data_IF_702296588987
#
_entry.id   IF_702296588987
#
_cell.length_a   1.000
_cell.length_b   1.000
_cell.length_c   1.000
_cell.angle_alpha   90.00
_cell.angle_beta   90.00
_cell.angle_gamma   90.00
#
_symmetry.space_group_name_H-M   'P 1'
#
loop_
_entity.id
_entity.type
_entity.pdbx_description
1 polymer ?
#
# COMPACT_ATOMS: atom_id res chain seq x y z
N UNK A 1 -9.41 -1.59 -9.33
CA UNK A 1 -8.66 -0.24 -9.33
C UNK A 1 -7.74 -0.06 -10.36
N UNK A 2 -7.63 0.64 -11.56
CA UNK A 2 -6.50 0.84 -12.64
C UNK A 2 -5.76 2.23 -12.34
N UNK A 3 -4.46 2.40 -12.12
CA UNK A 3 -3.82 3.23 -12.35
C UNK A 3 -2.35 3.15 -12.47
N UNK A 4 -1.47 4.34 -12.74
CA UNK A 4 -0.37 4.30 -13.32
C UNK A 4 0.81 4.43 -12.01
N UNK A 5 1.84 3.88 -12.34
CA UNK A 5 2.61 3.78 -10.72
C UNK A 5 3.62 4.98 -10.94
N UNK A 6 4.06 5.78 -9.74
CA UNK A 6 4.76 6.99 -9.75
C UNK A 6 6.31 6.72 -8.84
N UNK A 7 7.20 6.71 -9.32
CA UNK A 7 8.25 6.17 -8.20
C UNK A 7 8.84 7.60 -8.16
N UNK A 8 8.58 8.44 -6.44
CA UNK A 8 9.42 10.04 -6.49
C UNK A 8 10.65 9.87 -6.67
N UNK A 9 11.87 11.05 -6.73
CA UNK A 9 12.70 11.03 -6.60
C UNK A 9 13.44 11.46 -5.25
N UNK A 10 12.70 12.44 -5.02
CA UNK A 10 12.77 12.79 -3.28
C UNK A 10 11.67 11.72 -2.26
N UNK A 11 11.90 11.36 -1.15
CA UNK A 11 11.10 10.87 -0.59
C UNK A 11 10.49 9.30 -0.93
N UNK A 12 11.26 9.49 -1.20
CA UNK A 12 10.90 7.26 -1.58
C UNK A 12 10.29 6.36 -0.28
N UNK A 13 10.74 7.04 0.08
CA UNK A 13 10.26 5.99 1.90
C UNK A 13 8.90 6.41 2.34
N UNK A 14 8.27 7.54 1.97
CA UNK A 14 7.16 8.53 2.01
C UNK A 14 6.88 8.66 3.87
N UNK A 15 8.09 8.58 4.29
CA UNK A 15 8.49 8.97 5.84
C UNK A 15 7.82 10.68 6.06
N UNK A 16 7.50 11.43 5.12
CA UNK A 16 7.76 12.87 5.55
C UNK A 16 6.81 13.35 4.23
N UNK A 17 5.75 14.35 4.75
CA UNK A 17 5.20 14.95 3.89
C UNK A 17 5.77 15.13 2.26
N UNK A 18 4.54 14.95 1.92
CA UNK A 18 4.70 15.19 0.03
C UNK A 18 5.02 16.97 -0.04
N UNK A 19 4.41 17.08 0.48
CA UNK A 19 4.30 18.82 0.65
C UNK A 19 5.71 19.75 0.90
N UNK A 20 6.68 18.87 1.62
CA UNK A 20 8.17 19.49 1.83
C UNK A 20 8.83 19.21 0.72
N UNK A 21 8.61 18.18 0.16
CA UNK A 21 9.37 18.38 -1.45
C UNK A 21 8.52 18.70 -2.77
N UNK A 22 7.80 19.44 -2.40
CA UNK A 22 6.91 20.10 -3.61
C UNK A 22 6.59 18.76 -4.54
N UNK A 23 6.05 17.89 -4.09
CA UNK A 23 5.44 16.59 -4.77
C UNK A 23 4.23 16.57 -4.82
N UNK A 24 3.06 16.64 -5.59
CA UNK A 24 1.71 15.93 -5.56
C UNK A 24 1.48 14.94 -6.91
N UNK A 25 0.72 13.88 -6.57
CA UNK A 25 -0.18 13.03 -7.02
C UNK A 25 -1.10 13.11 -7.74
N UNK A 26 -1.90 14.39 -7.49
CA UNK A 26 -3.14 14.49 -8.10
C UNK A 26 -3.05 15.04 -9.22
N UNK A 27 -4.34 14.09 -10.14
CA UNK A 27 -4.40 14.41 -11.38
C UNK A 27 -5.44 14.89 -11.99
N UNK A 28 -4.94 15.73 -13.21
CA UNK A 28 -6.67 16.38 -13.70
C UNK A 28 -7.45 15.81 -13.99
N UNK A 29 -8.94 16.11 -13.90
CA UNK A 29 -10.16 15.51 -14.23
C UNK A 29 -9.95 14.29 -15.63
N UNK A 30 -10.38 13.41 -15.73
CA UNK A 30 -9.81 12.62 -16.99
C UNK A 30 -8.41 11.76 -16.57
N UNK A 31 -7.43 12.33 -16.48
CA UNK A 31 -6.34 11.57 -16.04
C UNK A 31 -6.40 10.31 -15.61
N UNK A 32 -5.12 9.49 -15.67
CA UNK A 32 -5.17 8.25 -14.72
C UNK A 32 -4.68 8.36 -13.26
N UNK A 33 -5.58 7.66 -12.69
CA UNK A 33 -5.34 7.91 -11.03
C UNK A 33 -3.53 7.36 -11.10
N UNK A 34 -3.01 7.70 -10.06
CA UNK A 34 -1.33 7.83 -9.52
C UNK A 34 -1.32 6.80 -8.45
N UNK A 35 -0.78 5.53 -8.40
CA UNK A 35 0.10 4.86 -7.35
C UNK A 35 1.17 5.26 -7.36
N UNK A 36 1.42 5.78 -6.06
CA UNK A 36 2.49 6.18 -4.93
C UNK A 36 3.48 4.80 -5.13
N UNK A 37 4.61 4.21 -5.62
CA UNK A 37 5.68 3.42 -5.31
C UNK A 37 6.40 3.81 -4.04
N UNK A 38 6.35 3.73 -2.64
CA UNK A 38 7.29 3.80 -2.02
C UNK A 38 8.01 2.22 -1.30
N UNK A 39 9.38 2.58 -0.60
CA UNK A 39 10.24 1.67 -0.15
C UNK A 39 9.79 1.73 0.93
N UNK A 40 9.80 -0.20 1.84
CA UNK A 40 10.12 -0.44 2.85
C UNK A 40 11.06 0.08 3.81
N UNK A 41 10.58 0.07 5.30
CA UNK A 41 11.66 0.76 5.49
C UNK A 41 11.98 2.20 6.10
N UNK A 42 13.08 2.84 6.92
CA UNK A 42 13.22 4.17 7.48
C UNK A 42 12.37 4.43 8.51
N UNK A 43 12.32 5.37 9.35
CA UNK A 43 12.03 5.28 10.72
C UNK A 43 10.36 5.65 10.86
N UNK A 44 9.66 4.94 10.17
CA UNK A 44 8.20 5.37 9.96
C UNK A 44 7.33 3.83 9.47
N UNK A 45 6.12 3.72 10.38
CA UNK A 45 5.40 2.74 10.22
C UNK A 45 4.73 2.88 8.75
N UNK A 46 3.67 1.64 8.15
CA UNK A 46 3.67 1.59 7.28
C UNK A 46 2.20 2.75 6.97
N UNK A 47 1.05 2.35 7.87
CA UNK A 47 0.33 3.26 8.15
C UNK A 47 0.39 4.88 8.08
N UNK A 48 1.84 5.46 8.50
CA UNK A 48 2.28 6.70 8.35
C UNK A 48 2.53 7.15 6.43
N UNK A 49 3.40 6.15 5.76
CA UNK A 49 3.04 6.37 4.60
C UNK A 49 1.79 6.47 4.00
N UNK A 50 1.72 4.97 4.11
CA UNK A 50 -0.41 5.37 3.45
C UNK A 50 -1.00 6.98 3.50
N UNK A 51 -0.67 7.45 4.99
CA UNK A 51 -1.43 8.76 5.14
C UNK A 51 -0.59 9.99 4.39
N UNK A 52 0.80 9.91 4.13
CA UNK A 52 1.86 10.94 3.88
C UNK A 52 0.99 10.83 1.73
N UNK A 53 1.04 9.77 1.88
CA UNK A 53 0.65 9.46 0.23
C UNK A 53 -0.70 9.87 -0.11
N UNK A 54 -1.80 10.19 1.06
CA UNK A 54 -2.92 9.53 0.42
C UNK A 54 -3.23 11.49 0.41
N UNK A 55 -2.39 12.37 1.57
CA UNK A 55 -2.68 13.74 1.82
C UNK A 55 -1.83 14.56 0.41
N UNK A 56 -0.65 13.68 -0.14
CA UNK A 56 -0.29 13.87 -1.75
C UNK A 56 -1.51 13.89 -3.19
N UNK A 57 -2.56 12.94 -2.58
CA UNK A 57 -3.52 12.92 -3.31
C UNK A 57 -3.15 11.73 -4.47
N UNK A 58 -2.16 10.90 -3.53
CA UNK A 58 -2.42 9.45 -4.99
C UNK A 58 -3.31 8.51 -4.71
N UNK A 59 -3.65 7.99 -5.48
CA UNK A 59 -4.80 7.34 -5.53
C UNK A 59 -4.93 5.94 -4.54
N UNK A 60 -3.99 5.14 -4.77
CA UNK A 60 -2.60 4.19 -4.21
C UNK A 60 -1.95 4.08 -3.70
N UNK A 61 -1.31 3.12 -2.50
CA UNK A 61 -0.11 2.83 -2.65
C UNK A 61 0.55 1.86 -2.60
N UNK A 62 1.74 1.37 -3.13
CA UNK A 62 2.33 -0.04 -3.03
C UNK A 62 3.77 0.52 -2.24
N UNK A 63 3.86 -0.80 -1.17
CA UNK A 63 5.03 -0.46 -0.35
C UNK A 63 5.71 -1.65 -1.05
N UNK A 64 6.94 -1.46 -1.68
CA UNK A 64 8.07 -2.62 -2.03
C UNK A 64 8.93 -2.89 -0.89
N UNK A 65 8.97 -4.41 -0.31
CA UNK A 65 9.68 -4.84 0.40
C UNK A 65 10.84 -4.31 0.36
N UNK A 66 11.85 -4.93 1.09
CA UNK A 66 13.30 -4.26 0.76
C UNK A 66 14.44 -5.61 1.12
N UNK A 67 13.22 -6.86 1.47
CA UNK A 67 13.65 -8.35 2.03
C UNK A 67 12.95 -9.10 0.90
N UNK A 68 13.76 -10.93 0.70
CA UNK A 68 13.03 -11.09 -0.02
C UNK A 68 12.34 -12.52 1.42
N UNK A 69 11.49 -12.27 1.38
CA UNK A 69 10.47 -12.79 2.45
C UNK A 69 8.75 -13.08 1.65
N UNK A 70 8.39 -14.03 2.53
CA UNK A 70 7.12 -14.00 2.53
C UNK A 70 6.01 -12.95 2.98
N UNK A 71 4.95 -12.33 1.66
CA UNK A 71 4.35 -11.06 1.96
C UNK A 71 3.89 -11.55 3.97
N UNK A 72 4.03 -10.33 4.50
CA UNK A 72 3.42 -10.29 5.90
C UNK A 72 2.41 -9.37 5.52
N UNK A 73 1.15 -9.83 6.28
CA UNK A 73 -0.34 -9.29 6.46
C UNK A 73 0.27 -8.11 7.40
N UNK A 74 -0.19 -6.82 7.07
CA UNK A 74 0.05 -5.33 7.64
C UNK A 74 -1.21 -5.42 8.86
N UNK A 75 -0.59 -6.21 10.35
CA UNK A 75 -1.07 -6.29 11.25
C UNK A 75 -0.64 -5.10 12.32
N UNK A 76 -1.87 -3.96 12.53
CA UNK A 76 -2.15 -3.04 12.95
C UNK A 76 -0.64 -2.76 14.27
N UNK A 77 0.04 -1.66 14.29
CA UNK A 77 1.07 -1.90 15.78
C UNK A 77 0.24 -2.04 17.29
N UNK A 78 0.63 -2.81 18.13
CA UNK A 78 0.42 -3.00 19.21
C UNK A 78 0.39 -1.72 20.19
N UNK A 79 0.67 -0.81 20.29
CA UNK A 79 0.76 0.32 20.83
C UNK A 79 -0.61 0.92 20.87
N UNK A 80 -1.86 0.64 21.48
CA UNK A 80 -2.20 1.43 22.23
C UNK A 80 -2.67 2.96 22.15
N UNK A 81 -1.58 3.65 21.95
CA UNK A 81 -1.27 5.24 22.71
C UNK A 81 -0.83 6.38 21.67
N UNK A 82 -0.39 5.53 20.39
CA UNK A 82 0.31 6.35 19.46
C UNK A 82 -0.39 6.78 18.27
N UNK A 83 -1.35 7.61 17.99
CA UNK A 83 -2.17 7.83 16.64
C UNK A 83 -3.98 7.40 15.90
N UNK A 84 -4.06 6.94 16.97
CA UNK A 84 -5.42 6.55 15.97
C UNK A 84 -5.97 7.27 15.54
N UNK A 85 -6.26 8.62 15.57
CA UNK A 85 -7.17 9.40 14.51
C UNK A 85 -7.07 9.46 13.05
N UNK A 86 -5.59 9.24 12.77
CA UNK A 86 -5.35 9.65 11.38
C UNK A 86 -5.45 7.63 10.51
N UNK A 87 -5.49 6.72 11.22
CA UNK A 87 -5.57 5.80 10.65
C UNK A 87 -6.98 5.53 10.34
N UNK A 88 -8.10 6.13 10.51
CA UNK A 88 -9.70 5.67 10.50
C UNK A 88 -10.10 6.84 8.98
N UNK A 89 -9.05 8.09 8.90
CA UNK A 89 -8.91 8.60 7.46
C UNK A 89 -8.23 8.60 6.54
N UNK A 90 -7.61 7.07 6.55
CA UNK A 90 -7.18 6.49 5.20
C UNK A 90 -7.61 5.98 4.48
N UNK A 91 -8.61 7.03 3.33
CA UNK A 91 -9.30 6.11 2.15
C UNK A 91 -8.75 5.74 0.88
N UNK A 92 -7.38 5.50 0.99
CA UNK A 92 -6.56 4.72 -0.08
C UNK A 92 -6.37 3.62 -0.34
N UNK A 93 -6.76 2.69 -1.41
CA UNK A 93 -5.72 1.16 -1.01
C UNK A 93 -4.32 1.21 -1.01
N UNK A 94 -3.86 0.52 0.22
CA UNK A 94 -2.38 0.34 0.21
C UNK A 94 -2.35 -1.33 0.53
N UNK A 95 -0.89 -1.70 -0.06
CA UNK A 95 -0.73 -3.11 -0.34
C UNK A 95 0.94 -2.74 -0.11
N UNK A 96 1.30 -4.31 0.40
CA UNK A 96 2.78 -4.24 0.70
C UNK A 96 3.30 -5.48 -0.37
N UNK A 97 4.13 -5.43 -1.18
CA UNK A 97 4.35 -5.91 -2.45
C UNK A 97 5.85 -6.58 -2.66
N UNK A 98 5.82 -7.64 -3.19
CA UNK A 98 7.50 -8.35 -2.36
C UNK A 98 8.42 -7.76 -3.28
N UNK A 99 9.29 -7.67 -2.73
CA UNK A 99 10.66 -7.10 -3.46
C UNK A 99 11.08 -7.14 -5.17
N UNK A 100 10.45 -8.72 -5.30
CA UNK A 100 11.29 -8.67 -6.67
C UNK A 100 9.93 -7.82 -7.76
N UNK A 101 8.63 -7.54 -7.32
CA UNK A 101 7.72 -6.70 -7.97
C UNK A 101 8.24 -5.78 -7.52
N UNK A 102 8.52 -5.03 -6.56
CA UNK A 102 9.33 -3.50 -6.45
C UNK A 102 10.36 -3.16 -7.52
N UNK A 103 11.23 -4.00 -7.42
CA UNK A 103 12.24 -4.22 -8.56
C UNK A 103 12.21 -4.12 -10.04
N UNK A 104 11.31 -4.73 -10.38
CA UNK A 104 10.82 -4.94 -11.59
C UNK A 104 10.23 -3.57 -12.28
N UNK A 105 9.16 -3.20 -11.01
CA UNK A 105 8.60 -1.77 -11.42
C UNK A 105 9.58 -0.56 -12.00
N UNK A 106 10.83 -0.41 -10.72
CA UNK A 106 11.42 0.36 -10.53
C UNK A 106 12.63 0.62 -11.85
N UNK A 107 12.75 -0.96 -12.22
CA UNK A 107 13.42 -1.14 -13.68
C UNK A 107 12.64 -0.50 -14.82
N UNK A 108 11.65 -0.84 -14.93
CA UNK A 108 10.76 -0.16 -15.92
C UNK A 108 10.44 1.24 -15.85
N UNK A 109 10.15 1.70 -14.76
CA UNK A 109 10.20 3.41 -14.84
C UNK A 109 11.30 3.88 -15.15
N UNK A 110 12.52 3.22 -14.72
CA UNK A 110 13.92 3.87 -15.22
C UNK A 110 14.23 3.74 -16.53
N UNK A 111 13.63 2.64 -17.14
CA UNK A 111 14.06 3.11 -18.54
C UNK A 111 13.26 4.46 -19.14
N UNK A 112 12.03 5.53 -18.71
CA UNK A 112 11.28 5.72 -19.20
C UNK A 112 9.40 5.41 -19.46
N UNK A 113 9.55 4.03 -19.13
CA UNK A 113 8.81 3.42 -19.62
C UNK A 113 7.35 3.19 -18.46
N UNK A 114 5.43 3.47 -19.03
CA UNK A 114 4.28 3.79 -18.35
C UNK A 114 4.03 2.11 -17.49
N UNK A 115 3.97 1.74 -16.03
CA UNK A 115 4.23 0.79 -15.66
C UNK A 115 2.16 1.01 -14.87
N UNK A 116 1.39 0.15 -15.82
CA UNK A 116 -0.44 0.67 -15.09
C UNK A 116 -0.29 -0.66 -14.28
N UNK A 117 -1.24 -0.71 -13.30
CA UNK A 117 -1.50 -1.68 -12.30
C UNK A 117 -2.83 -1.70 -12.20
N UNK A 118 -3.28 -3.33 -11.96
CA UNK A 118 -4.96 -3.32 -12.01
C UNK A 118 -4.68 -4.07 -10.55
N UNK A 119 -5.55 -2.80 -9.16
CA UNK A 119 -5.37 -3.62 -8.25
C UNK A 119 -6.71 -3.73 -7.73
N UNK A 120 -7.12 -5.56 -7.66
CA UNK A 120 -8.72 -5.77 -7.79
C UNK A 120 -8.82 -6.78 -6.02
N UNK A 121 -9.57 -5.40 -5.56
CA UNK A 121 -9.85 -5.68 -4.01
C UNK A 121 -10.89 -6.66 -3.98
N UNK A 122 -11.49 -7.11 -4.67
CA UNK A 122 -13.04 -7.93 -4.60
C UNK A 122 -12.58 -9.47 -3.81
N UNK A 123 -11.54 -9.84 -4.14
CA UNK A 123 -11.39 -11.06 -3.18
C UNK A 123 -10.85 -11.21 -1.96
N UNK A 124 -10.26 -9.54 -0.98
CA UNK A 124 -10.44 -9.37 0.11
C UNK A 124 -11.75 -9.07 1.31
N UNK A 125 -12.87 -8.79 0.25
CA UNK A 125 -14.28 -9.51 1.11
C UNK A 125 -14.41 -10.24 1.33
N UNK A 126 -14.59 -11.21 2.57
CA UNK A 126 -15.20 -12.17 2.71
C UNK A 126 -16.44 -12.91 2.09
N UNK A 127 -16.14 -13.73 1.36
CA UNK A 127 -17.10 -14.48 0.23
C UNK A 127 -18.02 -14.85 1.34
N UNK A 128 -19.23 -14.27 1.18
CA UNK A 128 -20.56 -14.90 2.65
C UNK A 128 -20.93 -16.27 1.85
N UNK A 129 -19.95 -16.70 0.86
CA UNK A 129 -20.58 -18.40 0.56
C UNK A 129 -19.83 -19.42 1.02
N UNK A 130 -18.64 -19.10 1.89
CA UNK A 130 -17.47 -20.12 2.57
C UNK A 130 -18.50 -20.51 3.95
N UNK A 131 -18.95 -21.64 3.94
CA UNK A 131 -19.68 -22.08 5.06
C UNK A 131 -18.97 -22.66 6.29
N UNK A 132 -19.20 -22.04 7.25
CA UNK A 132 -18.34 -22.91 8.33
C UNK A 132 -18.72 -24.20 8.60
N UNK A 133 -17.27 -25.04 8.21
CA UNK A 133 -17.83 -26.10 8.56
C UNK A 133 -17.28 -26.73 10.26
N UNK A 134 -18.20 -26.38 10.96
CA UNK A 134 -17.93 -26.94 12.38
C UNK A 134 -17.58 -28.34 11.92
N UNK A 135 -16.40 -28.78 12.43
CA UNK A 135 -15.91 -29.86 13.30
C UNK A 135 -16.13 -30.30 14.87
N UNK A 136 -17.74 -30.74 15.10
CA UNK A 136 -17.23 -31.34 16.55
C UNK A 136 -16.31 -32.60 16.85
N UNK A 137 -15.46 -31.95 17.35
CA UNK A 137 -14.77 -33.28 18.18
C UNK A 137 -15.37 -33.42 19.36
N UNK A 138 -15.95 -34.76 19.95
CA UNK A 138 -16.41 -35.00 20.57
C UNK A 138 -15.43 -35.51 21.75
N UNK A 139 -14.50 -35.12 22.75
CA UNK A 139 -14.17 -36.09 23.40
C UNK A 139 -14.96 -36.73 24.24
N UNK A 140 -14.37 -38.42 23.44
CA UNK A 140 -15.16 -39.56 23.95
C UNK A 140 -13.99 -39.99 25.75
N UNK A 141 -14.89 -39.83 26.85
CA UNK A 141 -13.91 -40.70 28.15
C UNK A 141 -13.60 -41.45 28.69
#
# INVERSE_FOLDING_TARGET
MVGTVLYPKANQKACKSFEDVEISFRTKPGGMPIFDLADRGGDCYFTLKAWNVHNAGAAAILVADDRIEPLITMDTPEEENAQVDYLQNITIPSALINKALGDNIKKELSKGEMVNINLDWREALPHPDEWVEYEFWSLDK
#
